data_IF_418679928103
#
_entry.id   IF_418679928103
#
_cell.length_a   1.000
_cell.length_b   1.000
_cell.length_c   1.000
_cell.angle_alpha   90.00
_cell.angle_beta   90.00
_cell.angle_gamma   90.00
#
_symmetry.space_group_name_H-M   'P 1'
#
loop_
_entity.id
_entity.type
_entity.pdbx_description
1 polymer ?
#
# COMPACT_ATOMS: atom_id res chain seq x y z
N UNK A 1 -4.37 25.87 8.20
CA UNK A 1 -4.30 24.23 9.72
C UNK A 1 -3.95 23.41 8.17
N UNK A 2 -3.18 23.15 7.96
CA UNK A 2 -3.05 21.74 7.31
C UNK A 2 -4.49 20.97 7.08
N UNK A 3 -5.08 20.50 6.44
CA UNK A 3 -6.20 19.64 6.29
C UNK A 3 -5.29 18.24 7.27
N UNK A 4 -5.69 17.30 8.64
CA UNK A 4 -5.36 16.37 9.17
C UNK A 4 -5.48 15.41 8.39
N UNK A 5 -4.43 14.79 7.47
CA UNK A 5 -5.17 13.42 6.80
C UNK A 5 -4.49 12.56 7.91
N UNK A 6 -5.31 11.07 7.91
CA UNK A 6 -4.01 10.13 8.54
C UNK A 6 -4.21 9.30 7.60
N UNK A 7 -3.23 8.70 7.65
CA UNK A 7 -2.80 7.77 6.36
C UNK A 7 -2.40 5.88 7.10
N UNK A 8 -2.60 5.60 6.11
CA UNK A 8 -1.74 3.84 6.41
C UNK A 8 -1.18 3.53 5.34
N UNK A 9 0.08 3.56 5.17
CA UNK A 9 0.95 2.60 3.86
C UNK A 9 1.18 0.96 3.43
N UNK A 10 0.56 0.47 2.99
CA UNK A 10 1.41 -0.32 2.44
C UNK A 10 1.95 -0.90 1.74
N UNK A 11 3.26 -1.50 1.86
CA UNK A 11 4.33 -1.97 1.10
C UNK A 11 4.58 -3.56 0.67
N UNK A 12 3.65 -3.80 -0.63
CA UNK A 12 3.44 -4.92 -0.76
C UNK A 12 4.78 -5.70 -1.87
N UNK A 13 5.24 -6.99 -1.80
CA UNK A 13 5.81 -7.64 -2.83
C UNK A 13 5.19 -8.26 -3.40
N UNK A 14 5.34 -8.36 -4.84
CA UNK A 14 4.64 -9.20 -5.58
C UNK A 14 5.74 -10.85 -5.56
N UNK A 15 4.63 -12.03 -5.60
CA UNK A 15 5.54 -13.55 -5.68
C UNK A 15 6.65 -13.69 -6.62
N UNK A 16 7.85 -13.92 -6.45
CA UNK A 16 8.75 -13.61 -7.11
C UNK A 16 8.63 -14.74 -8.20
N UNK A 17 7.54 -15.25 -8.40
CA UNK A 17 7.33 -16.23 -9.61
C UNK A 17 6.92 -15.49 -10.74
N UNK A 18 6.21 -14.15 -11.18
CA UNK A 18 5.34 -13.77 -11.68
C UNK A 18 5.91 -12.13 -12.38
N UNK A 19 5.60 -11.67 -13.35
CA UNK A 19 6.57 -11.07 -13.89
C UNK A 19 5.50 -9.39 -13.42
N UNK A 20 6.45 -8.29 -13.43
CA UNK A 20 5.99 -6.90 -12.48
C UNK A 20 4.42 -6.75 -13.44
N UNK A 21 4.60 -6.83 -14.62
CA UNK A 21 3.37 -6.82 -15.85
C UNK A 21 2.12 -7.41 -15.43
N UNK A 22 2.71 -8.85 -15.04
CA UNK A 22 1.75 -10.02 -15.09
C UNK A 22 1.18 -9.29 -13.20
N UNK A 23 2.16 -9.27 -12.69
CA UNK A 23 1.46 -8.60 -11.30
C UNK A 23 0.63 -7.40 -11.38
N UNK A 24 0.89 -6.19 -12.32
CA UNK A 24 -0.21 -4.77 -12.12
C UNK A 24 -1.51 -5.56 -12.62
N UNK A 25 -1.29 -5.93 -13.78
CA UNK A 25 -2.92 -6.22 -14.81
C UNK A 25 -3.38 -7.54 -13.86
N UNK A 26 -2.86 -8.04 -13.00
CA UNK A 26 -3.62 -9.23 -11.76
C UNK A 26 -4.31 -7.74 -10.71
N UNK A 27 -3.29 -7.25 -10.29
CA UNK A 27 -3.43 -6.40 -9.11
C UNK A 27 -4.76 -5.34 -9.21
N UNK A 28 -4.69 -4.31 -10.47
CA UNK A 28 -6.10 -3.65 -11.00
C UNK A 28 -6.90 -4.08 -11.39
N UNK A 29 -7.16 -5.94 -11.86
CA UNK A 29 -7.99 -6.19 -12.64
C UNK A 29 -9.46 -7.22 -11.73
N UNK A 30 -8.65 -7.64 -10.54
CA UNK A 30 -8.63 -8.55 -9.25
C UNK A 30 -8.56 -8.16 -7.34
N UNK A 31 -7.44 -7.60 -7.55
CA UNK A 31 -7.12 -7.30 -6.44
C UNK A 31 -7.50 -5.95 -6.02
N UNK A 32 -7.46 -4.98 -6.60
CA UNK A 32 -8.19 -3.61 -6.45
C UNK A 32 -9.73 -3.22 -6.25
N UNK A 33 -10.28 -3.73 -6.90
CA UNK A 33 -12.05 -3.97 -6.72
C UNK A 33 -12.14 -4.66 -5.52
N UNK A 34 -11.03 -5.80 -5.24
CA UNK A 34 -11.91 -6.99 -4.17
C UNK A 34 -11.24 -6.03 -2.92
N UNK A 35 -10.08 -5.43 -2.63
CA UNK A 35 -9.87 -4.78 -1.53
C UNK A 35 -10.82 -3.26 -1.44
N UNK A 36 -10.91 -2.29 -2.53
CA UNK A 36 -11.85 -1.45 -2.23
C UNK A 36 -13.10 -1.80 -1.78
N UNK A 37 -13.87 -3.21 -2.04
CA UNK A 37 -15.34 -4.00 -1.39
C UNK A 37 -14.87 -3.65 0.16
N UNK A 38 -13.73 -3.74 0.90
CA UNK A 38 -13.47 -3.90 2.30
C UNK A 38 -13.17 -2.53 2.39
N UNK A 39 -12.52 -1.55 1.83
CA UNK A 39 -12.63 -0.54 2.37
C UNK A 39 -12.88 0.54 2.49
N UNK A 40 -14.70 0.13 3.55
CA UNK A 40 -15.38 1.29 3.86
C UNK A 40 -14.71 2.21 4.86
N UNK A 41 -14.91 3.94 4.17
CA UNK A 41 -14.26 4.67 4.95
C UNK A 41 -13.05 4.89 4.91
N UNK A 42 -12.19 4.93 3.90
CA UNK A 42 -11.27 5.19 3.01
C UNK A 42 -12.11 6.14 2.28
N UNK A 43 -11.07 7.23 2.42
CA UNK A 43 -11.82 8.69 1.48
C UNK A 43 -10.95 8.40 0.14
N UNK A 44 -9.42 8.04 0.40
CA UNK A 44 -8.62 7.87 -1.04
C UNK A 44 -7.99 6.30 -0.62
N UNK A 45 -7.99 5.56 -2.05
CA UNK A 45 -6.89 4.72 -2.11
C UNK A 45 -5.92 4.73 -3.80
N UNK A 46 -4.43 4.94 -3.14
CA UNK A 46 -3.79 4.81 -4.07
C UNK A 46 -3.09 4.00 -4.14
N UNK A 47 -2.75 3.59 -5.35
CA UNK A 47 -1.76 2.15 -5.77
C UNK A 47 -0.37 3.13 -6.54
N UNK A 48 0.67 3.08 -6.02
CA UNK A 48 2.12 3.72 -6.45
C UNK A 48 3.12 2.35 -6.51
N UNK A 49 2.95 2.10 -7.98
CA UNK A 49 4.03 0.98 -8.50
C UNK A 49 5.41 1.55 -8.46
N UNK A 50 6.31 0.68 -7.85
CA UNK A 50 7.43 0.87 -8.05
C UNK A 50 8.13 0.42 -8.88
N UNK A 51 9.16 1.86 -9.78
CA UNK A 51 9.84 1.39 -10.83
C UNK A 51 11.13 2.00 -10.39
N UNK A 52 11.70 1.01 -9.88
CA UNK A 52 13.23 0.90 -8.96
C UNK A 52 14.57 1.66 -9.68
N UNK A 53 14.97 2.66 -9.25
CA UNK A 53 16.36 3.15 -10.23
C UNK A 53 17.48 2.78 -9.21
N UNK A 54 18.70 2.51 -9.50
CA UNK A 54 20.31 2.46 -9.22
C UNK A 54 20.52 3.85 -8.38
N UNK A 55 20.90 3.06 -7.33
CA UNK A 55 21.66 4.90 -6.29
C UNK A 55 23.11 4.11 -6.84
N UNK A 56 23.55 5.58 -7.10
CA UNK A 56 25.35 5.78 -7.21
C UNK A 56 26.06 4.70 -5.86
N UNK A 57 25.82 5.16 -4.59
CA UNK A 57 26.27 4.12 -3.39
C UNK A 57 26.05 2.79 -3.34
N UNK A 58 24.47 2.50 -3.25
CA UNK A 58 23.88 1.58 -2.71
C UNK A 58 23.96 0.45 -3.92
N UNK A 59 23.71 0.65 -4.87
CA UNK A 59 23.72 0.03 -6.79
C UNK A 59 22.04 -0.76 -6.92
N UNK A 60 21.82 -1.39 -7.06
CA UNK A 60 20.19 -1.69 -7.37
C UNK A 60 19.57 -1.43 -6.38
N UNK A 61 17.86 -1.93 -6.45
CA UNK A 61 17.18 -1.42 -5.36
C UNK A 61 16.51 -3.03 -5.93
N UNK A 62 16.69 -3.74 -5.56
CA UNK A 62 16.22 -5.28 -5.10
C UNK A 62 15.19 -5.88 -4.53
N UNK A 63 15.32 -4.95 -2.86
CA UNK A 63 14.60 -5.81 -1.80
C UNK A 63 13.31 -5.11 -1.69
N UNK A 64 12.93 -3.72 -2.61
CA UNK A 64 11.75 -2.87 -2.29
C UNK A 64 10.39 -3.83 -2.31
N UNK A 65 9.61 -2.89 -1.81
CA UNK A 65 8.26 -3.78 -2.43
C UNK A 65 8.21 -3.05 -4.33
N UNK A 66 6.90 -3.84 -4.46
CA UNK A 66 6.77 -3.79 -5.92
C UNK A 66 5.85 -2.78 -6.18
N UNK A 67 4.80 -2.44 -4.83
CA UNK A 67 3.93 -1.27 -4.79
C UNK A 67 3.76 -1.03 -3.21
N UNK A 68 3.41 0.37 -3.37
CA UNK A 68 3.44 1.06 -1.91
C UNK A 68 1.26 1.61 -2.27
N UNK A 69 0.52 1.12 -1.61
CA UNK A 69 -0.88 1.60 -1.25
C UNK A 69 -0.89 2.72 0.38
N UNK A 70 -1.31 3.73 -0.36
CA UNK A 70 -2.03 4.86 0.45
C UNK A 70 -3.47 4.26 0.57
N UNK A 71 -3.61 4.50 1.96
CA UNK A 71 -5.31 4.57 2.21
C UNK A 71 -5.32 5.94 3.28
N UNK A 72 -6.32 6.39 2.57
CA UNK A 72 -6.40 8.01 3.44
C UNK A 72 -7.52 8.08 3.87
N UNK A 73 -7.73 8.76 5.17
CA UNK A 73 -8.67 8.68 5.82
C UNK A 73 -9.44 10.30 6.81
N UNK A 74 -10.83 10.63 6.35
CA UNK A 74 -10.58 12.11 6.90
C UNK A 74 -11.69 11.87 8.35
N UNK A 75 -11.64 11.01 8.82
CA UNK A 75 -11.73 10.82 10.36
C UNK A 75 -11.32 9.69 10.65
N UNK A 76 -10.35 10.17 12.26
CA UNK A 76 -8.97 9.59 13.24
C UNK A 76 -9.85 8.19 13.69
N UNK A 77 -11.30 8.26 14.22
CA UNK A 77 -11.86 6.91 14.68
C UNK A 77 -11.61 6.06 13.42
N UNK A 78 -12.34 5.93 12.69
CA UNK A 78 -12.19 5.11 11.37
C UNK A 78 -10.42 4.64 11.22
N UNK A 79 -9.80 5.43 10.88
CA UNK A 79 -8.53 5.36 10.57
C UNK A 79 -7.86 4.64 12.00
N UNK A 80 -8.26 4.74 13.35
CA UNK A 80 -7.53 3.89 14.33
C UNK A 80 -8.01 2.60 14.21
N UNK A 81 -9.70 2.58 13.99
CA UNK A 81 -9.90 1.10 13.84
C UNK A 81 -9.69 0.33 12.22
N UNK A 82 -9.52 0.90 11.15
CA UNK A 82 -8.77 0.26 10.34
C UNK A 82 -7.30 -0.23 10.47
N UNK A 83 -6.63 1.01 10.94
CA UNK A 83 -5.35 0.14 11.46
C UNK A 83 -5.23 -0.50 12.41
N UNK A 84 -6.02 -0.61 13.51
CA UNK A 84 -6.16 -1.79 14.36
C UNK A 84 -6.56 -3.19 13.82
N UNK A 85 -7.55 -3.03 12.97
CA UNK A 85 -7.86 -4.56 12.45
C UNK A 85 -6.73 -4.64 11.32
N UNK A 86 -6.13 -3.88 10.25
CA UNK A 86 -5.48 -5.03 9.44
C UNK A 86 -3.98 -4.77 10.05
N UNK A 87 -3.57 -4.72 11.68
CA UNK A 87 -2.20 -5.24 12.53
C UNK A 87 -3.00 -6.48 13.49
N UNK A 88 -3.91 -6.60 13.47
CA UNK A 88 -4.28 -7.82 14.44
C UNK A 88 -4.93 -8.91 14.48
N UNK A 89 -5.72 -8.65 13.11
CA UNK A 89 -6.82 -9.82 12.63
C UNK A 89 -6.31 -10.51 11.59
N UNK A 90 -6.53 -11.48 11.31
CA UNK A 90 -7.16 -12.26 10.12
C UNK A 90 -7.50 -11.33 8.92
N UNK A 91 -7.46 -11.41 7.44
CA UNK A 91 -7.79 -10.62 6.72
C UNK A 91 -9.15 -12.10 6.54
N UNK A 92 -10.19 -11.35 5.79
CA UNK A 92 -11.06 -12.36 5.15
C UNK A 92 -10.29 -13.47 4.37
N UNK A 93 -11.17 -14.55 4.33
CA UNK A 93 -10.47 -15.99 3.11
C UNK A 93 -10.60 -14.98 1.79
N UNK A 94 -11.42 -14.48 1.27
CA UNK A 94 -11.33 -14.04 0.01
C UNK A 94 -10.06 -13.34 -0.77
N UNK A 95 -9.63 -12.21 0.80
CA UNK A 95 -8.65 -11.94 0.39
C UNK A 95 -7.29 -12.71 0.35
N UNK A 96 -7.14 -12.98 1.43
CA UNK A 96 -6.31 -14.32 1.82
C UNK A 96 -6.00 -15.10 0.48
N UNK A 97 -6.82 -15.58 -0.10
CA UNK A 97 -6.76 -16.90 -1.36
C UNK A 97 -6.04 -15.41 -2.41
N UNK A 98 -6.43 -14.24 -2.76
CA UNK A 98 -6.68 -13.87 -3.53
C UNK A 98 -5.38 -13.27 -3.84
N UNK A 99 -4.30 -12.52 -2.21
CA UNK A 99 -3.38 -12.35 -2.24
C UNK A 99 -1.73 -13.57 -2.28
N UNK A 100 -2.57 -14.76 -1.81
CA UNK A 100 -2.02 -15.71 -2.51
C UNK A 100 -1.44 -16.08 -3.53
N UNK A 101 -2.19 -15.41 -4.71
CA UNK A 101 -1.81 -15.59 -6.19
C UNK A 101 -1.22 -14.18 -6.42
N UNK A 102 -1.20 -13.46 -5.86
CA UNK A 102 -0.32 -11.96 -5.67
C UNK A 102 0.82 -11.76 -5.41
N UNK A 103 0.88 -11.65 -3.93
CA UNK A 103 2.20 -11.12 -3.34
C UNK A 103 2.89 -12.52 -2.69
N UNK A 104 4.39 -11.63 -2.08
CA UNK A 104 4.99 -12.08 -1.17
C UNK A 104 4.14 -11.78 -0.43
N UNK A 105 3.71 -13.24 0.74
CA UNK A 105 2.55 -12.30 1.62
C UNK A 105 3.77 -12.21 3.36
N UNK A 106 5.17 -12.73 3.34
CA UNK A 106 6.00 -12.74 4.31
C UNK A 106 6.60 -11.02 4.23
N UNK A 107 6.85 -10.61 2.98
CA UNK A 107 7.20 -9.10 2.45
C UNK A 107 6.21 -8.30 2.87
N UNK A 108 4.78 -8.35 3.50
CA UNK A 108 3.95 -7.43 3.36
C UNK A 108 4.30 -6.59 4.79
N UNK A 109 4.44 -5.40 4.70
CA UNK A 109 4.98 -4.30 5.65
C UNK A 109 3.42 -3.27 6.11
N UNK A 110 3.53 -2.39 7.09
CA UNK A 110 2.30 -1.94 7.13
C UNK A 110 3.33 -0.51 8.12
N UNK A 111 2.99 1.06 7.64
CA UNK A 111 3.36 2.31 8.06
C UNK A 111 2.27 3.35 8.59
N UNK A 112 2.64 3.71 9.45
CA UNK A 112 1.72 5.24 9.25
C UNK A 112 2.67 6.13 9.10
N UNK A 113 2.30 7.54 8.83
CA UNK A 113 3.16 8.59 8.77
C UNK A 113 2.60 9.64 9.28
N UNK A 114 3.89 10.58 9.54
CA UNK A 114 3.41 11.77 10.55
C UNK A 114 4.13 13.18 9.22
N UNK A 115 3.59 13.86 8.83
CA UNK A 115 3.96 14.74 7.26
C UNK A 115 4.23 15.89 7.88
N UNK A 116 5.41 16.25 6.89
CA UNK A 116 5.91 17.53 6.94
C UNK A 116 5.98 17.85 5.66
N UNK A 117 5.66 18.74 5.42
CA UNK A 117 5.69 19.28 3.85
C UNK A 117 6.76 21.03 4.04
N UNK A 118 7.74 21.00 3.21
CA UNK A 118 8.46 22.28 2.57
C UNK A 118 7.93 22.82 1.46
N UNK A 119 7.67 24.66 1.95
CA UNK A 119 7.30 24.94 1.17
C UNK A 119 8.72 25.44 -0.30
N UNK A 120 8.36 25.05 -1.28
CA UNK A 120 9.14 25.88 -2.41
C UNK A 120 8.15 26.78 -3.52
N UNK A 121 7.69 27.44 -3.41
CA UNK A 121 6.68 28.26 -3.71
C UNK A 121 7.88 29.69 -3.93
N UNK A 122 8.64 29.66 -3.52
CA UNK A 122 9.77 30.80 -3.70
C UNK A 122 11.40 29.94 -3.99
N UNK A 123 11.50 29.26 -5.06
CA UNK A 123 12.65 29.12 -5.12
C UNK A 123 12.34 29.01 -6.99
#
# INVERSE_FOLDING_TARGET
>A
MADQTYKILLFMKRRPDISVEAFRDYYESKHAPLAEKYSSGVSRYIRRYIDPQPHPETGEFTDGPDVITELWFDNEETYRGTLAYITTSLMPDEIIEDEKNLFDRMAFRIATVVERESDFSNA
#
